data_IF_982204298741
#
_entry.id   IF_982204298741
#
_cell.length_a   1.000
_cell.length_b   1.000
_cell.length_c   1.000
_cell.angle_alpha   90.00
_cell.angle_beta   90.00
_cell.angle_gamma   90.00
#
_symmetry.space_group_name_H-M   'P 1'
#
loop_
_entity.id
_entity.type
_entity.pdbx_description
1 polymer ?
#
# COMPACT_ATOMS: atom_id res chain seq x y z
N UNK A 1 11.21 46.60 13.54
CA UNK A 1 11.41 46.52 15.10
C UNK A 1 12.09 44.76 15.42
N UNK A 2 13.24 45.10 16.39
CA UNK A 2 13.86 43.73 16.65
C UNK A 2 13.59 43.31 17.55
N UNK A 3 12.81 41.97 17.20
CA UNK A 3 11.57 41.03 17.63
C UNK A 3 12.80 40.35 18.98
N UNK A 4 12.20 40.65 20.30
CA UNK A 4 12.59 40.46 21.35
C UNK A 4 12.94 38.56 21.46
N UNK A 5 13.07 37.84 20.93
CA UNK A 5 13.05 36.48 21.16
C UNK A 5 13.90 35.96 22.64
N UNK A 6 12.65 34.96 22.96
CA UNK A 6 12.71 34.26 23.86
C UNK A 6 13.96 33.60 23.91
N UNK A 7 14.36 33.51 25.27
CA UNK A 7 16.01 32.52 25.24
C UNK A 7 15.57 31.34 24.24
N UNK A 8 14.83 30.49 24.85
CA UNK A 8 14.31 29.12 24.37
C UNK A 8 14.30 29.29 22.66
N UNK A 9 13.15 30.27 22.57
CA UNK A 9 13.44 30.47 21.15
C UNK A 9 14.57 30.68 20.06
N UNK A 10 15.28 31.21 20.41
CA UNK A 10 16.58 31.80 20.01
C UNK A 10 17.69 30.27 19.99
N UNK A 11 17.98 29.69 21.03
CA UNK A 11 18.36 28.03 21.23
C UNK A 11 17.70 27.35 19.89
N UNK A 12 16.46 26.58 20.13
CA UNK A 12 15.84 26.45 18.89
C UNK A 12 16.12 26.94 17.52
N UNK A 13 15.98 28.45 16.88
CA UNK A 13 16.57 28.30 15.83
C UNK A 13 17.95 28.03 15.67
N UNK A 14 18.72 28.65 16.49
CA UNK A 14 20.21 27.47 16.35
C UNK A 14 20.56 26.64 16.15
N UNK A 15 19.40 25.67 16.69
CA UNK A 15 19.53 24.26 16.51
C UNK A 15 19.20 23.75 15.40
N UNK A 16 18.10 24.51 14.86
CA UNK A 16 17.28 24.17 13.34
C UNK A 16 17.88 24.63 12.53
N UNK A 17 19.00 25.98 12.50
CA UNK A 17 19.55 26.49 11.42
C UNK A 17 20.08 25.88 10.27
N UNK A 18 19.89 25.66 9.15
CA UNK A 18 20.29 25.34 7.77
C UNK A 18 19.85 23.91 7.68
N UNK A 19 18.84 23.34 8.05
CA UNK A 19 18.26 21.83 8.24
C UNK A 19 17.45 21.72 6.88
N UNK A 20 17.87 20.29 6.19
CA UNK A 20 16.95 20.12 5.47
C UNK A 20 15.87 18.82 5.59
N UNK A 21 15.88 18.54 6.84
CA UNK A 21 15.06 17.44 7.48
C UNK A 21 15.17 17.93 9.32
N UNK A 22 13.97 17.92 9.43
CA UNK A 22 13.25 18.60 11.05
C UNK A 22 12.49 17.24 11.49
N UNK A 23 13.35 16.73 12.66
CA UNK A 23 12.13 16.08 13.44
C UNK A 23 12.05 16.24 14.63
N UNK A 24 10.57 16.52 14.89
CA UNK A 24 10.17 16.92 16.40
C UNK A 24 9.22 16.19 17.23
N UNK A 25 9.57 16.85 18.17
CA UNK A 25 8.92 15.59 19.37
C UNK A 25 7.75 16.64 20.41
N UNK A 26 7.98 17.93 19.84
CA UNK A 26 7.33 18.90 20.82
C UNK A 26 5.88 19.23 19.85
N UNK A 27 4.74 19.64 20.56
CA UNK A 27 3.93 20.26 20.14
C UNK A 27 4.12 21.02 18.95
N UNK A 28 3.01 20.39 17.87
CA UNK A 28 3.14 21.42 16.53
C UNK A 28 2.44 22.76 16.80
N UNK A 29 2.73 23.71 17.31
CA UNK A 29 2.34 24.83 17.46
C UNK A 29 3.07 26.39 16.27
N UNK A 30 2.09 27.21 16.14
CA UNK A 30 2.61 28.44 15.02
C UNK A 30 4.20 29.07 15.71
N UNK A 31 4.67 28.98 17.08
CA UNK A 31 5.57 29.26 17.28
C UNK A 31 6.79 28.55 16.98
N UNK A 32 6.82 27.24 16.94
CA UNK A 32 7.29 26.20 16.43
C UNK A 32 8.08 26.49 15.16
N UNK A 33 6.60 26.50 14.01
CA UNK A 33 6.43 26.72 12.59
C UNK A 33 7.21 27.83 12.39
N UNK A 34 7.03 29.20 12.83
CA UNK A 34 7.57 30.41 12.53
C UNK A 34 8.88 30.27 12.63
N UNK A 35 9.65 29.26 13.85
CA UNK A 35 10.81 29.35 14.31
C UNK A 35 11.65 28.02 13.08
N UNK A 36 11.27 27.18 13.05
CA UNK A 36 11.56 26.51 11.62
C UNK A 36 11.86 27.28 10.16
N UNK A 37 10.48 27.93 9.97
CA UNK A 37 10.52 28.61 8.77
C UNK A 37 11.91 29.75 8.62
N UNK A 38 11.77 30.56 9.94
CA UNK A 38 13.41 31.55 10.44
C UNK A 38 14.50 31.12 10.23
N UNK A 39 14.88 29.40 10.44
CA UNK A 39 16.17 28.94 10.56
C UNK A 39 16.39 28.16 9.60
N UNK A 40 15.28 27.54 9.04
CA UNK A 40 15.44 26.48 7.89
C UNK A 40 14.46 26.56 7.24
N UNK A 41 14.66 27.64 6.18
CA UNK A 41 13.72 27.79 5.33
C UNK A 41 13.41 26.95 4.01
N UNK A 42 14.30 26.35 3.64
CA UNK A 42 15.04 25.27 2.73
C UNK A 42 14.19 23.59 3.39
N UNK A 43 13.50 23.40 4.82
CA UNK A 43 13.31 22.12 5.34
C UNK A 43 12.43 21.07 4.16
N UNK A 44 12.79 20.21 3.48
CA UNK A 44 12.29 19.61 2.84
C UNK A 44 11.40 17.94 3.54
N UNK A 45 11.84 18.13 4.41
CA UNK A 45 11.21 16.69 5.68
C UNK A 45 11.06 17.16 6.97
N UNK A 46 9.66 16.98 6.92
CA UNK A 46 9.47 17.09 8.27
C UNK A 46 8.88 15.94 9.23
N UNK A 47 9.22 14.98 10.12
CA UNK A 47 9.15 14.23 10.56
C UNK A 47 8.53 15.00 12.37
N UNK A 48 7.18 14.35 12.74
CA UNK A 48 6.31 14.99 13.58
C UNK A 48 6.63 12.95 14.18
N UNK A 49 6.85 13.65 15.72
CA UNK A 49 6.58 12.18 16.60
C UNK A 49 5.44 12.73 17.49
N UNK A 50 4.83 12.50 17.83
CA UNK A 50 3.36 12.67 18.60
C UNK A 50 3.00 11.91 20.23
N UNK A 51 3.99 12.47 20.58
CA UNK A 51 3.87 11.98 22.11
C UNK A 51 2.63 12.66 23.11
N UNK A 52 1.53 13.25 23.19
CA UNK A 52 1.10 14.04 24.18
C UNK A 52 0.22 14.53 23.67
N UNK A 53 -0.35 14.38 22.64
CA UNK A 53 -1.26 15.59 21.86
C UNK A 53 -2.55 14.27 21.34
N UNK A 54 -3.41 15.19 21.88
CA UNK A 54 -5.17 14.46 21.86
C UNK A 54 -5.33 15.21 20.39
N UNK A 55 -5.39 16.14 19.65
CA UNK A 55 -6.20 16.39 18.23
C UNK A 55 -4.55 17.24 17.56
N UNK A 56 -4.63 16.73 16.47
CA UNK A 56 -3.29 17.57 15.87
C UNK A 56 -3.83 18.20 14.54
N UNK A 57 -3.94 19.49 14.33
CA UNK A 57 -4.22 20.37 13.21
C UNK A 57 -2.60 20.95 12.37
N UNK A 58 -2.65 20.17 10.99
CA UNK A 58 -1.78 20.85 10.18
C UNK A 58 -2.06 21.99 9.50
N UNK A 59 -2.88 22.87 9.76
CA UNK A 59 -3.34 24.30 9.49
C UNK A 59 -2.05 25.20 9.40
N UNK A 60 -0.99 24.88 10.77
CA UNK A 60 0.10 25.85 11.14
C UNK A 60 1.16 25.81 9.72
N UNK A 61 1.33 24.52 9.22
CA UNK A 61 2.34 24.16 8.21
C UNK A 61 2.27 25.00 6.95
N UNK A 62 1.56 25.93 6.80
CA UNK A 62 0.96 26.24 5.59
C UNK A 62 2.39 27.36 5.28
N UNK A 63 2.83 27.72 5.69
CA UNK A 63 4.49 28.67 5.87
C UNK A 63 5.17 27.92 5.36
N UNK A 64 5.51 26.17 5.12
CA UNK A 64 6.53 25.59 4.52
C UNK A 64 6.34 24.99 3.59
N UNK A 65 6.45 25.82 2.91
CA UNK A 65 6.60 25.63 1.31
C UNK A 65 7.28 24.38 0.35
N UNK A 66 8.44 24.22 0.95
CA UNK A 66 9.35 23.71 0.35
C UNK A 66 9.22 22.40 0.90
N UNK A 67 8.02 21.95 1.70
CA UNK A 67 8.19 20.42 2.31
C UNK A 67 7.71 19.23 1.15
N UNK A 68 8.57 18.52 1.20
CA UNK A 68 8.65 17.63 0.06
C UNK A 68 8.03 16.45 0.62
N UNK A 69 8.08 16.03 2.17
CA UNK A 69 7.81 14.41 2.93
C UNK A 69 7.27 15.20 4.15
N UNK A 70 6.16 14.50 4.57
CA UNK A 70 5.53 15.04 5.96
C UNK A 70 5.18 13.67 6.63
N UNK A 71 5.75 13.34 7.96
CA UNK A 71 5.30 12.19 8.28
C UNK A 71 5.23 12.23 9.97
N UNK A 72 4.18 11.61 10.02
CA UNK A 72 3.61 11.60 11.26
C UNK A 72 3.70 10.57 12.32
N UNK A 73 5.04 10.14 12.99
CA UNK A 73 4.93 9.09 13.76
C UNK A 73 4.26 8.91 15.36
N UNK A 74 4.16 8.10 15.68
CA UNK A 74 3.39 7.65 17.04
C UNK A 74 2.21 8.29 17.02
N UNK A 75 1.82 7.94 18.45
CA UNK A 75 0.88 9.27 19.22
C UNK A 75 -0.65 8.53 19.67
N UNK A 76 0.04 7.69 20.84
CA UNK A 76 -0.67 6.96 21.42
C UNK A 76 -2.01 7.55 22.66
N UNK A 77 -2.11 8.57 22.65
CA UNK A 77 -3.15 9.74 23.03
C UNK A 77 -3.58 10.62 21.74
N UNK A 78 -3.84 10.25 20.79
CA UNK A 78 -4.46 10.69 19.74
C UNK A 78 -5.90 10.46 19.15
N UNK A 79 -6.81 11.46 19.21
CA UNK A 79 -8.08 11.05 19.00
C UNK A 79 -8.46 11.52 17.86
N UNK A 80 -7.83 12.63 17.01
CA UNK A 80 -8.38 13.39 15.82
C UNK A 80 -7.10 14.04 14.95
N UNK A 81 -6.81 14.16 13.60
CA UNK A 81 -6.36 14.52 12.62
C UNK A 81 -7.03 15.43 11.77
N UNK A 82 -6.55 16.42 12.00
CA UNK A 82 -6.70 17.63 11.09
C UNK A 82 -5.81 17.79 9.76
N UNK A 83 -5.96 17.38 8.35
CA UNK A 83 -5.59 17.58 7.39
C UNK A 83 -5.14 19.48 6.94
N UNK A 84 -6.06 20.03 7.48
CA UNK A 84 -6.12 21.62 6.92
C UNK A 84 -4.76 21.93 6.72
N UNK A 85 -4.80 22.82 5.81
CA UNK A 85 -3.19 23.37 5.18
C UNK A 85 -2.63 22.10 4.31
N UNK A 86 -2.50 21.56 4.55
CA UNK A 86 -1.76 20.46 3.40
C UNK A 86 -1.60 21.04 1.93
N UNK A 87 -3.01 21.48 1.47
CA UNK A 87 -3.21 21.90 0.64
C UNK A 87 -2.81 22.52 -0.23
N UNK A 88 -1.99 23.63 1.00
CA UNK A 88 -1.18 24.99 0.94
C UNK A 88 0.42 24.24 0.31
N UNK A 89 0.53 23.25 0.73
CA UNK A 89 1.93 22.26 0.11
C UNK A 89 2.62 22.09 -1.14
N UNK A 90 2.39 22.58 -2.11
CA UNK A 90 2.63 22.05 -3.59
C UNK A 90 3.88 21.34 -3.94
N UNK A 91 4.68 21.61 -3.35
CA UNK A 91 6.07 20.95 -3.04
C UNK A 91 5.91 19.60 -2.71
N UNK A 92 4.36 18.86 -1.52
CA UNK A 92 4.38 17.75 -1.48
C UNK A 92 4.51 16.57 -2.05
N UNK A 93 5.45 15.50 -2.00
CA UNK A 93 5.43 14.56 -2.75
C UNK A 93 5.10 13.20 -1.91
N UNK A 94 5.06 12.94 -1.12
CA UNK A 94 4.64 12.39 0.28
C UNK A 94 4.07 12.40 1.76
N UNK A 95 2.85 11.96 1.86
CA UNK A 95 2.25 12.47 2.85
C UNK A 95 2.16 10.51 3.67
N UNK A 96 2.97 10.46 5.10
CA UNK A 96 2.71 9.26 5.60
C UNK A 96 2.30 9.55 7.20
N UNK A 97 1.33 8.89 7.36
CA UNK A 97 0.38 8.89 8.50
C UNK A 97 0.84 7.53 9.27
N UNK A 98 1.64 7.71 10.16
CA UNK A 98 1.92 6.29 10.68
C UNK A 98 2.11 6.12 12.70
N UNK A 99 0.65 6.21 12.88
CA UNK A 99 0.05 6.69 13.91
C UNK A 99 -0.81 4.97 14.96
N UNK A 100 0.07 5.12 16.39
CA UNK A 100 -0.74 3.84 16.94
C UNK A 100 -2.12 4.37 18.35
N UNK A 101 -2.63 5.00 18.07
CA UNK A 101 -3.69 5.38 19.14
C UNK A 101 -4.43 4.47 19.99
N UNK A 102 -4.07 4.29 20.88
CA UNK A 102 -4.99 3.66 22.21
C UNK A 102 -6.53 3.22 21.57
N UNK A 103 -7.35 4.43 20.96
CA UNK A 103 -8.60 4.31 20.44
C UNK A 103 -8.69 4.27 19.79
N UNK A 104 -9.44 3.83 18.82
CA UNK A 104 -9.82 4.36 17.01
C UNK A 104 -9.91 5.79 16.56
N UNK A 105 -9.55 6.57 16.10
CA UNK A 105 -10.02 7.94 15.46
C UNK A 105 -11.13 7.35 14.76
N UNK A 106 -12.37 8.55 14.80
CA UNK A 106 -13.53 8.32 13.88
C UNK A 106 -13.11 8.22 12.56
N UNK A 107 -12.46 9.47 12.00
CA UNK A 107 -12.50 9.95 11.17
C UNK A 107 -11.48 10.43 10.08
N UNK A 108 -10.18 10.18 9.08
CA UNK A 108 -9.32 10.99 8.60
C UNK A 108 -10.04 11.56 7.19
N UNK A 109 -10.42 12.81 7.59
CA UNK A 109 -10.66 13.53 6.22
C UNK A 109 -9.52 13.80 5.48
N UNK A 110 -9.55 13.53 4.12
CA UNK A 110 -8.51 12.98 3.07
C UNK A 110 -8.99 14.51 2.01
N UNK A 111 -9.61 15.18 1.73
CA UNK A 111 -10.51 16.22 1.14
C UNK A 111 -9.39 17.39 0.68
N UNK A 112 -8.37 17.73 1.83
CA UNK A 112 -7.39 18.38 1.89
C UNK A 112 -6.09 18.34 0.54
N UNK A 113 -6.34 17.25 0.58
CA UNK A 113 -5.45 16.78 -0.57
C UNK A 113 -5.73 16.39 -1.73
N UNK A 114 -7.28 17.29 -2.08
CA UNK A 114 -7.22 18.28 -3.76
C UNK A 114 -6.15 18.60 -4.43
N UNK A 115 -6.08 17.96 -5.99
CA UNK A 115 -5.69 18.86 -6.79
C UNK A 115 -3.75 18.71 -6.35
N UNK A 116 -3.14 18.29 -5.72
CA UNK A 116 -1.95 18.15 -4.93
C UNK A 116 -1.03 18.21 -6.08
N UNK A 117 -0.38 18.74 -6.52
CA UNK A 117 0.48 19.28 -7.83
C UNK A 117 1.64 17.68 -8.02
N UNK A 118 2.34 17.53 -7.27
CA UNK A 118 3.60 16.85 -6.90
C UNK A 118 2.94 15.29 -5.82
N UNK A 119 1.82 15.32 -5.65
CA UNK A 119 1.39 14.24 -4.66
C UNK A 119 2.01 12.53 -5.47
N UNK A 120 2.52 12.04 -4.75
CA UNK A 120 2.98 10.32 -5.55
C UNK A 120 2.16 9.21 -4.56
N UNK A 121 2.79 9.62 -3.20
CA UNK A 121 2.69 8.52 -2.08
C UNK A 121 1.30 9.54 -1.05
N UNK A 122 0.68 8.55 -0.83
CA UNK A 122 -0.32 8.54 0.57
C UNK A 122 -0.43 7.58 1.02
N UNK A 123 -0.10 7.23 2.67
CA UNK A 123 -0.10 6.50 3.56
C UNK A 123 -0.39 6.45 4.50
N UNK A 124 -1.90 5.90 4.92
CA UNK A 124 -2.40 5.99 6.06
C UNK A 124 -2.10 4.84 6.79
N UNK A 125 -1.20 4.65 7.93
CA UNK A 125 -1.72 3.60 9.14
C UNK A 125 -1.87 3.92 10.24
N UNK A 126 -3.10 4.07 10.87
CA UNK A 126 -3.89 4.39 11.56
C UNK A 126 -5.28 3.90 11.91
N UNK A 127 -5.53 3.40 13.30
CA UNK A 127 -6.72 2.78 13.93
C UNK A 127 -7.88 3.95 13.52
N UNK A 128 -8.22 3.93 12.78
CA UNK A 128 -9.22 4.53 12.00
C UNK A 128 -10.51 4.01 11.51
N UNK A 129 -11.83 4.41 11.86
CA UNK A 129 -13.31 4.18 11.35
C UNK A 129 -13.70 4.10 10.16
N UNK A 130 -13.51 5.70 9.65
CA UNK A 130 -13.50 6.08 8.51
C UNK A 130 -12.59 7.00 7.39
N UNK A 131 -12.27 6.46 6.53
CA UNK A 131 -11.35 7.66 5.73
C UNK A 131 -12.71 8.49 4.65
N UNK A 132 -12.37 10.01 4.56
CA UNK A 132 -13.71 10.42 3.89
C UNK A 132 -12.68 11.26 2.60
N UNK A 133 -13.37 11.16 1.72
CA UNK A 133 -12.74 12.31 0.49
C UNK A 133 -11.87 11.03 -0.26
N UNK A 134 -11.84 9.91 -0.35
CA UNK A 134 -11.23 9.21 -0.90
C UNK A 134 -11.43 9.35 -2.52
N UNK A 135 -12.18 10.12 -2.83
CA UNK A 135 -12.78 10.21 -4.54
C UNK A 135 -11.60 11.62 -4.46
N UNK A 136 -11.49 12.43 -3.72
CA UNK A 136 -10.29 13.73 -4.06
C UNK A 136 -9.04 13.00 -4.90
N UNK A 137 -8.80 11.95 -4.20
CA UNK A 137 -7.06 11.27 -4.70
C UNK A 137 -7.20 10.90 -6.26
N UNK A 138 -8.31 10.40 -7.03
CA UNK A 138 -8.40 10.95 -7.99
C UNK A 138 -7.78 11.94 -9.23
N UNK A 139 -8.28 13.38 -8.44
CA UNK A 139 -7.44 14.51 -8.65
C UNK A 139 -6.16 14.59 -8.99
N UNK A 140 -5.27 14.20 -8.38
CA UNK A 140 -3.86 14.33 -8.23
C UNK A 140 -3.49 13.56 -9.25
N UNK A 141 -2.59 14.56 -10.37
CA UNK A 141 -1.89 13.77 -11.67
C UNK A 141 -0.93 12.78 -11.54
N UNK A 142 -0.26 12.91 -10.20
CA UNK A 142 1.08 12.49 -10.06
C UNK A 142 0.94 11.09 -9.27
N UNK A 143 -0.58 10.37 -8.37
CA UNK A 143 -0.36 9.75 -7.55
C UNK A 143 -0.54 8.39 -8.11
N UNK A 144 0.68 7.70 -7.64
CA UNK A 144 1.41 6.73 -7.70
C UNK A 144 0.97 5.42 -6.52
N UNK A 145 1.29 5.52 -5.64
CA UNK A 145 1.57 4.38 -4.61
C UNK A 145 -0.15 4.83 -3.39
N UNK A 146 -1.02 3.98 -3.16
CA UNK A 146 -1.62 4.08 -2.00
C UNK A 146 -1.00 3.46 -0.73
N UNK A 147 -0.90 3.54 0.77
CA UNK A 147 -0.96 2.55 1.36
C UNK A 147 -1.85 2.95 2.65
N UNK A 148 -2.68 1.83 2.81
CA UNK A 148 -3.77 1.86 3.94
C UNK A 148 -3.84 0.69 5.04
N UNK A 149 -3.22 1.25 6.16
CA UNK A 149 -3.05 0.11 7.32
C UNK A 149 -3.74 0.78 8.49
N UNK A 150 -3.65 -1.16 9.36
CA UNK A 150 -4.40 -0.72 10.65
C UNK A 150 -6.11 -0.27 10.57
N UNK A 151 -6.54 -0.33 9.71
CA UNK A 151 -8.08 0.36 9.46
C UNK A 151 -9.55 -0.52 10.06
N UNK A 152 -9.53 -0.02 11.20
CA UNK A 152 -10.88 -0.36 12.05
C UNK A 152 -12.49 0.16 11.15
N UNK A 153 -12.29 -0.78 9.76
CA UNK A 153 -13.79 -0.11 9.45
C UNK A 153 -14.18 -1.70 8.58
N UNK A 154 -15.85 -1.92 8.61
CA UNK A 154 -16.34 -2.89 8.14
C UNK A 154 -15.82 -2.88 6.79
N UNK A 155 -15.18 -2.17 5.22
CA UNK A 155 -15.34 -2.03 4.08
C UNK A 155 -14.62 -1.10 4.08
N UNK A 156 -13.81 -1.26 2.46
CA UNK A 156 -13.13 -0.13 1.73
C UNK A 156 -13.47 -0.22 0.40
N UNK A 157 -14.29 1.06 0.19
CA UNK A 157 -14.38 1.10 -1.51
C UNK A 157 -13.40 2.25 -2.10
N UNK A 158 -12.92 1.55 -2.92
CA UNK A 158 -12.04 2.39 -4.09
C UNK A 158 -12.02 2.47 -5.34
N UNK A 159 -13.60 2.53 -5.70
CA UNK A 159 -14.10 2.70 -6.81
C UNK A 159 -14.57 3.89 -7.51
N UNK A 160 -14.06 5.15 -6.03
CA UNK A 160 -13.86 6.22 -6.75
C UNK A 160 -12.46 6.93 -7.46
N UNK A 161 -11.35 6.09 -7.15
CA UNK A 161 -9.85 6.40 -7.96
C UNK A 161 -10.17 5.29 -8.96
N UNK A 162 -11.28 4.73 -9.67
CA UNK A 162 -11.39 4.08 -10.62
C UNK A 162 -10.56 5.30 -11.88
N UNK A 163 -9.84 5.03 -12.99
CA UNK A 163 -9.34 6.09 -13.86
C UNK A 163 -8.29 7.45 -13.62
N UNK A 164 -7.70 6.81 -12.24
CA UNK A 164 -6.33 7.49 -11.93
C UNK A 164 -5.10 7.15 -12.86
N UNK A 165 -4.29 8.06 -13.71
CA UNK A 165 -4.04 7.37 -15.06
C UNK A 165 -2.19 7.11 -14.26
N UNK A 166 -1.86 7.25 -13.19
CA UNK A 166 -0.11 6.53 -12.60
C UNK A 166 -0.53 5.83 -11.59
N UNK A 167 -1.88 5.13 -11.01
CA UNK A 167 -1.87 4.77 -9.61
C UNK A 167 -1.41 3.42 -10.02
N UNK A 168 -0.55 2.68 -9.97
CA UNK A 168 0.19 1.56 -10.20
C UNK A 168 0.27 0.81 -8.66
N UNK A 169 0.26 1.17 -7.82
CA UNK A 169 0.47 0.35 -5.90
C UNK A 169 -0.73 0.87 -5.17
N UNK A 170 -1.18 -0.41 -5.08
CA UNK A 170 -2.23 -0.06 -3.26
C UNK A 170 -1.84 -1.09 -2.18
N UNK A 171 -1.11 -1.18 -1.34
CA UNK A 171 -0.55 -1.90 -0.11
C UNK A 171 -1.96 -1.71 0.49
N UNK A 172 -2.17 -2.87 1.38
CA UNK A 172 -2.88 -2.78 2.65
C UNK A 172 -2.41 -3.90 3.66
N UNK A 173 -2.79 -3.30 5.25
CA UNK A 173 -2.37 -4.54 5.75
C UNK A 173 -3.38 -3.91 7.51
N UNK A 174 -3.34 -5.22 8.30
CA UNK A 174 -4.31 -4.23 9.34
C UNK A 174 -5.59 -4.38 8.89
N UNK A 175 -6.15 -4.86 8.06
CA UNK A 175 -7.74 -4.65 7.62
C UNK A 175 -9.01 -5.09 8.53
N UNK A 176 -10.00 -4.42 9.18
CA UNK A 176 -11.14 -4.97 9.55
C UNK A 176 -11.18 -4.35 10.65
N UNK A 177 -12.65 -4.74 11.13
CA UNK A 177 -13.09 -4.67 12.89
C UNK A 177 -12.06 -5.39 13.50
N UNK A 178 -11.92 -4.70 14.94
CA UNK A 178 -11.50 -5.77 16.05
C UNK A 178 -12.33 -7.25 16.40
N UNK A 179 -13.73 -6.65 16.12
CA UNK A 179 -14.64 -7.21 16.85
C UNK A 179 -15.94 -7.81 15.16
N UNK A 180 -15.03 -8.23 14.12
CA UNK A 180 -16.46 -7.91 13.37
C UNK A 180 -17.59 -8.86 13.14
N UNK A 181 -18.93 -8.50 12.80
CA UNK A 181 -20.04 -8.84 12.72
C UNK A 181 -20.28 -9.42 11.61
N UNK A 182 -19.31 -9.11 10.09
CA UNK A 182 -20.18 -9.59 9.07
C UNK A 182 -18.06 -9.32 8.32
N UNK A 183 -18.47 -10.12 7.55
CA UNK A 183 -16.52 -10.11 6.42
C UNK A 183 -16.33 -9.21 6.01
N UNK A 184 -15.34 -8.99 6.29
CA UNK A 184 -14.73 -7.38 5.67
C UNK A 184 -14.54 -7.62 4.01
N UNK A 185 -15.30 -6.10 3.25
CA UNK A 185 -14.62 -6.13 1.87
C UNK A 185 -14.00 -5.06 1.05
N UNK A 186 -13.49 -5.41 0.68
CA UNK A 186 -12.41 -4.42 -0.22
C UNK A 186 -12.70 -4.68 -1.76
N UNK A 187 -13.37 -3.14 -1.82
CA UNK A 187 -13.30 -3.31 -3.51
C UNK A 187 -12.38 -2.11 -4.32
N UNK A 188 -11.61 -2.76 -4.99
CA UNK A 188 -10.51 -2.08 -6.00
C UNK A 188 -10.97 -1.37 -7.23
N UNK A 189 -10.28 0.21 -7.59
CA UNK A 189 -10.62 0.85 -8.68
C UNK A 189 -10.39 -0.07 -9.89
N UNK A 190 -11.29 0.07 -10.88
CA UNK A 190 -11.08 0.08 -12.34
C UNK A 190 -10.69 1.20 -13.24
N UNK A 191 -10.06 0.63 -14.95
CA UNK A 191 -8.98 1.46 -15.37
C UNK A 191 -8.10 1.96 -14.82
N UNK A 192 -7.37 1.31 -14.09
CA UNK A 192 -6.02 1.61 -13.47
C UNK A 192 -4.95 1.15 -14.27
N UNK A 193 -3.61 1.60 -14.24
CA UNK A 193 -2.71 0.76 -14.64
C UNK A 193 -2.12 0.48 -13.50
N UNK A 194 -2.86 -0.93 -12.23
CA UNK A 194 -2.60 -1.41 -11.22
C UNK A 194 -1.06 -2.60 -11.45
N UNK A 195 -0.35 -2.56 -10.51
CA UNK A 195 0.57 -3.42 -11.02
C UNK A 195 0.90 -4.28 -9.75
N UNK A 196 0.80 -3.46 -8.66
CA UNK A 196 1.03 -4.29 -7.34
C UNK A 196 -0.17 -3.69 -6.52
N UNK A 197 -0.44 -5.28 -6.00
CA UNK A 197 -1.67 -4.95 -5.06
C UNK A 197 -1.07 -6.21 -3.68
N UNK A 198 -1.21 -5.51 -2.71
CA UNK A 198 -0.48 -6.49 -1.38
C UNK A 198 -1.81 -6.27 -0.76
N UNK A 199 -1.92 -6.80 -0.34
CA UNK A 199 -3.11 -7.17 1.42
C UNK A 199 -2.50 -8.42 1.96
N UNK A 200 -1.79 -7.58 3.33
CA UNK A 200 -1.56 -8.83 4.42
C UNK A 200 -2.46 -8.61 5.82
N UNK A 201 -2.32 -9.30 6.86
CA UNK A 201 -2.59 -9.60 7.80
C UNK A 201 -4.33 -9.16 7.99
N UNK A 202 -5.22 -9.59 7.73
CA UNK A 202 -6.71 -9.68 8.09
C UNK A 202 -7.10 -9.37 9.53
N UNK A 203 -7.26 -8.81 10.72
CA UNK A 203 -7.54 -8.29 11.88
C UNK A 203 -8.59 -9.55 12.54
N UNK A 204 -9.33 -10.59 11.38
CA UNK A 204 -10.63 -10.86 11.91
C UNK A 204 -9.70 -12.43 11.34
N UNK A 205 -9.82 -13.96 12.52
CA UNK A 205 -9.60 -15.20 12.59
C UNK A 205 -10.87 -15.47 12.17
N UNK A 206 -12.10 -15.06 12.10
CA UNK A 206 -13.18 -15.84 12.46
C UNK A 206 -13.78 -15.03 11.25
N UNK A 207 -14.14 -14.32 10.15
CA UNK A 207 -14.20 -13.93 9.61
C UNK A 207 -13.78 -14.23 7.87
N UNK A 208 -14.36 -14.45 6.78
CA UNK A 208 -13.57 -14.50 5.27
C UNK A 208 -13.58 -13.09 5.00
N UNK A 209 -12.42 -12.87 4.45
CA UNK A 209 -12.08 -11.60 3.65
C UNK A 209 -12.85 -11.65 2.39
N UNK A 210 -13.15 -10.70 1.94
CA UNK A 210 -13.83 -10.33 0.61
C UNK A 210 -13.59 -9.57 -0.19
N UNK A 211 -12.63 -9.93 -1.60
CA UNK A 211 -12.24 -9.11 -2.33
C UNK A 211 -13.07 -9.58 -4.03
N UNK A 212 -13.23 -8.27 -4.69
CA UNK A 212 -13.61 -8.36 -6.03
C UNK A 212 -12.56 -8.56 -7.13
N UNK A 213 -12.20 -9.58 -7.66
CA UNK A 213 -11.16 -9.39 -8.59
C UNK A 213 -11.32 -8.98 -9.96
N UNK A 214 -12.98 -8.18 -10.27
CA UNK A 214 -12.93 -7.47 -11.33
C UNK A 214 -11.95 -6.89 -12.08
N UNK A 215 -11.48 -6.03 -10.94
CA UNK A 215 -10.27 -4.93 -11.10
C UNK A 215 -9.46 -5.38 -12.62
N UNK A 216 -8.69 -6.98 -12.33
CA UNK A 216 -8.16 -7.73 -13.19
C UNK A 216 -8.50 -7.95 -14.85
N UNK A 217 -10.12 -7.86 -14.81
CA UNK A 217 -10.23 -8.33 -16.52
C UNK A 217 -9.99 -7.37 -17.36
N UNK A 218 -9.37 -6.40 -17.24
CA UNK A 218 -8.63 -5.65 -18.59
C UNK A 218 -6.98 -5.01 -18.16
N UNK A 219 -6.25 -5.88 -16.97
CA UNK A 219 -5.07 -5.57 -16.57
C UNK A 219 -4.43 -6.75 -17.39
N UNK A 220 -3.51 -6.77 -17.94
CA UNK A 220 -2.59 -7.20 -18.76
C UNK A 220 -1.53 -7.96 -18.42
N UNK A 221 -1.42 -7.34 -17.16
CA UNK A 221 -0.21 -8.11 -16.09
C UNK A 221 -0.41 -7.21 -14.95
N UNK A 222 0.33 -8.08 -13.89
CA UNK A 222 0.66 -7.94 -12.43
C UNK A 222 2.17 -7.89 -12.02
N UNK A 223 2.61 -7.17 -11.10
CA UNK A 223 4.05 -7.55 -10.66
C UNK A 223 4.01 -8.23 -9.64
N UNK A 224 2.74 -7.94 -8.64
CA UNK A 224 2.34 -8.38 -7.16
C UNK A 224 1.73 -8.51 -6.75
N UNK A 225 1.10 -10.27 -6.48
CA UNK A 225 -0.68 -10.07 -6.17
C UNK A 225 -0.17 -10.77 -4.82
N UNK A 226 -0.51 -10.00 -3.83
CA UNK A 226 -0.52 -10.58 -2.53
C UNK A 226 -1.70 -10.53 -1.67
N UNK A 227 -2.11 -12.13 -1.20
CA UNK A 227 -3.40 -11.60 -0.34
C UNK A 227 -2.62 -12.59 0.85
N UNK A 228 -2.03 -12.03 1.82
CA UNK A 228 -1.04 -12.89 2.81
C UNK A 228 -1.80 -12.86 4.14
N UNK A 229 -1.82 -13.63 5.06
CA UNK A 229 -2.90 -13.64 6.05
C UNK A 229 -4.15 -13.12 6.16
N UNK A 230 -4.66 -13.35 4.74
CA UNK A 230 -6.36 -12.74 4.44
C UNK A 230 -7.83 -13.95 5.08
N UNK A 231 -7.00 -15.04 5.76
CA UNK A 231 -8.01 -15.54 6.26
C UNK A 231 -9.28 -16.47 5.09
N UNK A 232 -8.60 -16.33 3.92
CA UNK A 232 -8.95 -16.95 2.69
C UNK A 232 -8.99 -18.51 2.74
N UNK A 233 -10.61 -19.20 2.23
CA UNK A 233 -10.72 -20.93 2.19
C UNK A 233 -10.53 -20.97 0.78
N UNK A 234 -10.30 -20.02 -0.03
CA UNK A 234 -10.35 -20.34 -1.83
C UNK A 234 -9.69 -19.42 -2.49
N UNK A 235 -8.99 -20.00 -3.49
CA UNK A 235 -8.93 -18.62 -4.26
C UNK A 235 -9.05 -19.29 -6.14
N UNK A 236 -9.80 -18.54 -6.89
CA UNK A 236 -10.18 -18.67 -7.59
C UNK A 236 -9.37 -17.97 -8.91
N UNK A 237 -8.10 -19.09 -9.61
CA UNK A 237 -6.98 -18.42 -10.52
C UNK A 237 -7.53 -18.15 -12.11
N UNK A 238 -8.94 -18.34 -12.11
CA UNK A 238 -9.81 -18.28 -13.38
C UNK A 238 -9.89 -16.71 -13.54
N UNK A 239 -9.50 -15.95 -12.71
CA UNK A 239 -9.51 -14.61 -12.32
C UNK A 239 -8.09 -14.20 -13.15
N UNK A 240 -7.16 -14.74 -13.26
CA UNK A 240 -5.56 -14.33 -13.59
C UNK A 240 -5.95 -14.80 -15.11
N UNK A 241 -6.86 -15.53 -15.67
CA UNK A 241 -6.96 -15.76 -16.70
C UNK A 241 -6.59 -14.90 -18.21
N UNK A 242 -7.01 -14.14 -18.17
CA UNK A 242 -6.56 -12.40 -18.86
C UNK A 242 -5.13 -11.90 -18.76
N UNK A 243 -4.33 -12.38 -18.03
CA UNK A 243 -3.15 -11.94 -17.61
C UNK A 243 -2.25 -12.58 -18.77
N UNK A 244 -1.18 -11.51 -19.29
CA UNK A 244 -0.33 -11.97 -20.41
C UNK A 244 1.31 -12.17 -19.26
N UNK A 245 1.01 -11.95 -18.39
CA UNK A 245 2.22 -12.19 -17.61
C UNK A 245 1.50 -11.89 -15.78
N UNK A 246 2.43 -13.15 -14.91
CA UNK A 246 1.83 -12.42 -13.10
C UNK A 246 3.12 -12.00 -13.11
N UNK A 247 3.47 -11.57 -11.88
CA UNK A 247 4.81 -11.21 -11.49
C UNK A 247 5.01 -12.37 -10.13
N UNK A 248 4.98 -11.89 -9.02
CA UNK A 248 4.43 -12.72 -7.57
C UNK A 248 3.19 -12.55 -7.37
N UNK A 249 3.01 -13.96 -7.19
CA UNK A 249 1.88 -14.36 -6.43
C UNK A 249 2.19 -14.87 -4.87
N UNK A 250 1.65 -14.38 -3.72
CA UNK A 250 1.68 -14.92 -2.16
C UNK A 250 0.11 -15.05 -1.64
N UNK A 251 -0.12 -15.89 -1.37
CA UNK A 251 -1.40 -16.61 -0.96
C UNK A 251 -0.92 -17.38 -0.10
N UNK A 252 0.21 -16.94 0.68
CA UNK A 252 0.68 -17.86 2.30
C UNK A 252 -0.39 -17.54 3.28
N UNK A 253 -0.09 -18.20 4.52
CA UNK A 253 -1.18 -17.99 5.77
C UNK A 253 -2.43 -17.76 5.61
N UNK A 254 -3.14 -18.67 4.53
CA UNK A 254 -4.69 -18.64 4.56
C UNK A 254 -5.01 -20.04 5.33
N UNK A 255 -6.62 -20.04 4.94
CA UNK A 255 -6.80 -21.20 5.29
C UNK A 255 -7.21 -22.32 3.84
N UNK A 256 -6.95 -21.92 2.76
CA UNK A 256 -6.81 -22.47 1.58
C UNK A 256 -6.36 -24.25 2.18
N UNK A 257 -7.06 -24.89 1.52
CA UNK A 257 -6.78 -26.47 1.96
C UNK A 257 -6.58 -26.95 -0.03
N UNK A 258 -7.28 -26.58 -0.78
CA UNK A 258 -6.62 -27.05 -2.11
C UNK A 258 -6.76 -25.91 -3.09
N UNK A 259 -6.03 -26.15 -3.85
CA UNK A 259 -6.07 -25.04 -5.01
C UNK A 259 -5.79 -25.49 -6.57
N UNK A 260 -6.52 -25.40 -7.39
CA UNK A 260 -6.58 -25.18 -8.82
C UNK A 260 -6.31 -24.16 -9.32
N UNK A 261 -4.44 -24.74 -9.44
CA UNK A 261 -3.51 -24.18 -10.60
C UNK A 261 -4.25 -24.16 -12.06
N UNK A 262 -4.66 -24.54 -12.29
CA UNK A 262 -4.76 -24.95 -14.50
C UNK A 262 -4.82 -23.60 -14.98
N UNK A 263 -5.35 -22.45 -14.63
CA UNK A 263 -6.15 -21.62 -15.13
C UNK A 263 -4.57 -20.52 -15.03
N UNK A 264 -3.69 -21.20 -14.32
CA UNK A 264 -2.05 -20.02 -14.62
C UNK A 264 -1.05 -20.71 -15.06
N UNK A 265 -1.15 -22.26 -15.78
CA UNK A 265 -0.30 -22.87 -15.61
C UNK A 265 0.70 -22.42 -16.90
N UNK A 266 0.25 -21.65 -18.36
CA UNK A 266 0.83 -21.32 -19.41
C UNK A 266 0.94 -19.84 -19.21
N UNK A 267 1.13 -18.84 -18.50
CA UNK A 267 1.04 -17.80 -17.45
C UNK A 267 2.57 -17.97 -17.43
N UNK A 268 3.34 -17.20 -18.28
CA UNK A 268 4.87 -16.95 -17.91
C UNK A 268 4.66 -16.05 -16.64
N UNK A 269 5.56 -16.35 -15.68
CA UNK A 269 5.97 -15.83 -14.25
C UNK A 269 7.23 -14.83 -13.70
N UNK A 270 7.72 -14.13 -13.35
CA UNK A 270 8.79 -13.69 -13.41
C UNK A 270 9.93 -15.10 -12.54
N UNK A 271 10.82 -14.66 -12.55
CA UNK A 271 11.94 -16.60 -12.00
C UNK A 271 12.45 -15.59 -10.86
N UNK A 272 12.69 -16.47 -9.45
CA UNK A 272 13.04 -16.46 -8.53
C UNK A 272 14.72 -15.55 -8.60
N UNK A 273 15.01 -15.88 -9.76
CA UNK A 273 16.01 -14.99 -9.69
C UNK A 273 16.28 -13.67 -10.17
N UNK A 274 15.00 -13.11 -11.34
CA UNK A 274 15.10 -12.05 -11.46
C UNK A 274 14.06 -11.31 -10.01
N UNK A 275 13.50 -11.93 -9.49
CA UNK A 275 12.78 -11.28 -8.26
C UNK A 275 14.08 -11.26 -7.50
N UNK A 276 14.87 -11.84 -6.71
CA UNK A 276 15.12 -12.70 -5.41
C UNK A 276 14.31 -13.23 -4.42
N UNK A 277 13.55 -13.60 -4.60
CA UNK A 277 12.41 -14.21 -3.97
C UNK A 277 11.69 -15.15 -4.40
N UNK A 278 11.32 -15.96 -3.90
CA UNK A 278 10.44 -17.03 -3.75
C UNK A 278 9.06 -15.96 -5.29
N UNK A 279 8.41 -16.80 -6.47
CA UNK A 279 7.38 -16.02 -7.21
C UNK A 279 6.10 -16.31 -6.78
N UNK A 280 5.75 -17.69 -6.21
CA UNK A 280 4.83 -18.12 -5.82
C UNK A 280 4.49 -18.98 -4.70
N UNK A 281 4.02 -18.13 -3.51
CA UNK A 281 3.92 -18.58 -2.51
C UNK A 281 2.84 -18.89 -1.92
N UNK A 282 2.75 -20.21 -1.02
CA UNK A 282 1.83 -20.77 -0.84
C UNK A 282 1.77 -21.69 0.27
N UNK A 283 0.93 -22.08 1.01
CA UNK A 283 1.42 -22.99 2.23
C UNK A 283 1.72 -24.39 1.97
N UNK A 284 2.55 -25.09 2.83
CA UNK A 284 2.95 -26.13 2.41
C UNK A 284 2.01 -27.50 2.58
N UNK A 285 1.15 -27.15 3.19
CA UNK A 285 -0.18 -27.96 3.42
C UNK A 285 -1.03 -28.34 2.58
N UNK A 286 -0.99 -27.27 1.86
CA UNK A 286 -1.79 -26.98 0.63
C UNK A 286 -1.92 -27.72 -0.14
N UNK A 287 -2.97 -29.21 -0.77
CA UNK A 287 -3.15 -29.75 -2.16
C UNK A 287 -3.09 -28.90 -3.26
N UNK A 288 -2.50 -29.18 -4.28
CA UNK A 288 -2.72 -28.50 -5.67
C UNK A 288 -2.93 -29.24 -6.54
N UNK A 289 -4.10 -28.51 -6.94
CA UNK A 289 -5.16 -29.31 -8.04
C UNK A 289 -4.94 -29.40 -9.58
N UNK A 290 -4.90 -29.84 -9.95
CA UNK A 290 -4.45 -29.84 -11.88
C UNK A 290 -5.51 -30.37 -12.63
N UNK A 291 -6.83 -30.16 -13.26
CA UNK A 291 -7.23 -30.48 -14.55
C UNK A 291 -6.90 -31.74 -15.54
N UNK A 292 -6.94 -32.49 -15.06
CA UNK A 292 -6.52 -33.71 -16.21
C UNK A 292 -6.65 -33.65 -17.78
N UNK A 293 -6.18 -32.51 -18.90
CA UNK A 293 -6.22 -32.58 -20.47
C UNK A 293 -5.72 -33.48 -20.89
N UNK A 294 -5.76 -34.19 -21.98
CA UNK A 294 -5.74 -35.36 -22.81
C UNK A 294 -4.18 -35.52 -23.18
N UNK A 295 -4.04 -33.91 -23.38
CA UNK A 295 -2.70 -33.61 -24.07
C UNK A 295 -1.71 -33.23 -23.68
N UNK A 296 -1.67 -32.61 -22.22
CA UNK A 296 -1.02 -31.31 -21.34
C UNK A 296 0.03 -32.47 -20.29
N UNK A 297 1.20 -32.73 -20.86
CA UNK A 297 1.56 -33.62 -19.52
C UNK A 297 2.76 -32.61 -19.10
N UNK A 298 2.58 -32.45 -18.06
CA UNK A 298 3.76 -31.37 -16.74
C UNK A 298 5.14 -31.15 -17.43
N UNK A 299 5.42 -32.07 -18.04
CA UNK A 299 7.05 -32.33 -18.82
C UNK A 299 7.11 -31.09 -19.80
N UNK A 300 6.03 -31.10 -20.40
CA UNK A 300 5.90 -30.23 -21.55
C UNK A 300 5.83 -28.82 -21.02
N UNK A 301 4.79 -28.46 -20.27
CA UNK A 301 5.23 -26.81 -19.29
C UNK A 301 6.46 -26.77 -18.74
N UNK A 302 7.35 -27.83 -18.11
CA UNK A 302 8.63 -27.23 -17.47
C UNK A 302 9.53 -27.64 -18.50
N UNK A 303 9.44 -28.03 -19.53
CA UNK A 303 10.55 -28.04 -20.97
C UNK A 303 10.77 -26.13 -21.49
N UNK A 304 9.51 -25.36 -21.21
CA UNK A 304 9.91 -24.39 -21.70
C UNK A 304 10.72 -23.82 -21.47
N UNK A 305 11.70 -22.97 -22.04
CA UNK A 305 12.39 -22.33 -21.44
C UNK A 305 12.39 -20.78 -21.32
N UNK A 306 13.15 -20.54 -20.40
CA UNK A 306 13.50 -19.18 -19.60
C UNK A 306 13.61 -17.94 -20.54
N UNK A 307 12.23 -16.72 -20.66
CA UNK A 307 12.86 -15.66 -21.77
C UNK A 307 13.26 -14.42 -21.20
N UNK A 308 13.77 -13.49 -21.53
CA UNK A 308 14.43 -12.53 -20.87
C UNK A 308 13.33 -11.45 -22.04
N UNK A 309 12.91 -10.53 -21.03
CA UNK A 309 12.07 -9.54 -21.77
C UNK A 309 12.40 -7.94 -21.33
N UNK A 310 13.21 -7.39 -22.33
CA UNK A 310 13.63 -6.00 -22.51
C UNK A 310 12.73 -5.29 -22.02
N UNK A 311 11.54 -5.08 -22.60
CA UNK A 311 10.31 -4.03 -22.95
C UNK A 311 9.11 -3.20 -21.59
N UNK A 312 9.68 -3.76 -20.51
CA UNK A 312 9.12 -4.26 -19.44
C UNK A 312 8.73 -3.05 -18.80
N UNK A 313 7.88 -2.37 -18.46
CA UNK A 313 7.50 -0.83 -17.72
C UNK A 313 6.88 -1.13 -16.49
N UNK A 314 7.71 -1.60 -15.22
CA UNK A 314 6.94 -1.55 -14.17
C UNK A 314 7.97 -1.38 -13.02
N UNK A 315 7.60 -1.64 -12.07
CA UNK A 315 8.26 -1.52 -10.25
C UNK A 315 9.33 -2.46 -10.50
N UNK A 316 9.38 -3.58 -11.55
CA UNK A 316 10.35 -4.21 -11.97
C UNK A 316 11.54 -3.67 -12.68
N UNK A 317 10.94 -3.36 -14.44
CA UNK A 317 11.56 -2.99 -15.10
C UNK A 317 12.94 -2.84 -15.76
N UNK A 318 13.94 -3.79 -14.79
CA UNK A 318 15.16 -4.00 -15.58
C UNK A 318 15.18 -6.04 -15.97
N UNK A 319 15.57 -5.86 -17.14
CA UNK A 319 15.79 -7.50 -18.01
C UNK A 319 15.29 -8.44 -17.13
N UNK A 320 14.23 -8.79 -17.00
CA UNK A 320 13.47 -10.04 -16.29
C UNK A 320 13.90 -11.40 -16.75
N UNK A 321 14.09 -12.48 -16.24
CA UNK A 321 13.86 -13.60 -16.98
C UNK A 321 12.30 -13.78 -16.58
N UNK A 322 11.27 -14.79 -17.40
CA UNK A 322 10.41 -15.41 -17.08
C UNK A 322 10.38 -16.99 -17.39
N UNK A 323 9.68 -17.75 -16.47
CA UNK A 323 9.75 -19.16 -16.61
C UNK A 323 8.32 -19.84 -15.93
N UNK A 324 8.82 -21.24 -16.04
CA UNK A 324 8.24 -22.09 -15.38
C UNK A 324 8.58 -22.75 -14.18
N UNK A 325 9.93 -22.35 -13.48
CA UNK A 325 10.39 -22.90 -12.33
C UNK A 325 9.93 -23.37 -11.46
N UNK A 326 8.91 -21.89 -10.90
CA UNK A 326 7.83 -21.91 -9.56
C UNK A 326 6.99 -23.05 -9.65
N UNK A 327 7.43 -23.39 -10.92
CA UNK A 327 6.08 -24.63 -10.74
C UNK A 327 6.39 -26.15 -10.54
N UNK A 328 7.26 -25.90 -10.56
CA UNK A 328 8.54 -27.53 -10.43
C UNK A 328 8.59 -27.44 -8.96
N UNK A 329 8.80 -26.45 -8.57
CA UNK A 329 8.98 -25.54 -6.78
C UNK A 329 7.71 -26.68 -6.47
N UNK A 330 6.91 -25.71 -6.86
CA UNK A 330 5.37 -25.77 -6.47
C UNK A 330 5.18 -27.72 -6.36
N UNK A 331 5.27 -27.80 -7.08
CA UNK A 331 5.04 -29.81 -7.57
C UNK A 331 5.98 -30.70 -6.31
N UNK A 332 6.71 -30.19 -6.38
CA UNK A 332 7.86 -31.06 -5.49
C UNK A 332 7.72 -30.84 -4.14
N UNK A 333 7.26 -29.60 -3.49
CA UNK A 333 7.04 -29.67 -2.68
C UNK A 333 5.70 -29.65 -1.83
N UNK A 334 4.56 -29.86 -2.39
CA UNK A 334 2.93 -30.06 -2.48
C UNK A 334 2.77 -31.20 -2.76
N UNK A 335 1.72 -31.94 -1.86
CA UNK A 335 0.86 -32.76 -2.72
C UNK A 335 -0.11 -32.62 -3.90
N UNK A 336 0.10 -33.46 -5.00
CA UNK A 336 -0.37 -32.83 -6.19
C UNK A 336 -2.17 -34.29 -6.30
N UNK A 337 -3.18 -33.31 -6.61
CA UNK A 337 -4.39 -34.16 -6.75
C UNK A 337 -4.84 -33.48 -8.67
N UNK A 338 -5.28 -34.89 -9.19
CA UNK A 338 -5.46 -34.59 -11.03
C UNK A 338 -7.41 -34.51 -10.77
N UNK A 339 -7.57 -33.45 -10.84
CA UNK A 339 -9.28 -32.97 -10.86
C UNK A 339 -9.89 -33.12 -12.43
#
# INVERSE_FOLDING_TARGET
MVETLSLERRKRRESLAGLFRIDITAALDRELVEDIQAAAPEVQILQINVVETINLDFSVLNELKNLITLKLLEGPELENISLQGIGELDALVALEINVNPETSIEEIDLTPLANHPELRVVTIACLTRNLKGLEVLRTIPNLESIGFYSLDMPELDLSDLSGCPNLESLYFGELGQENPTRPFSIKLPRDVPLKIIEVSDFFSEDVEFQVDFDFLKDTESIDSLSLRNCNLTSFDFSKLSSLKRIGRIDLSENKITHLNITPILDIPTFTENALGEPTCIIDPDVIIQIEKKRQDDIPTILSKKDRIVEDHKGSYAIDYEFGHQWLRKILDTHSVEWI
#
